data_IF_109901016892
#
_entry.id   IF_109901016892
#
_cell.length_a   1.000
_cell.length_b   1.000
_cell.length_c   1.000
_cell.angle_alpha   90.00
_cell.angle_beta   90.00
_cell.angle_gamma   90.00
#
_symmetry.space_group_name_H-M   'P 1'
#
loop_
_entity.id
_entity.type
_entity.pdbx_description
1 polymer ?
#
# COMPACT_ATOMS: atom_id res chain seq x y z
N UNK A 1 -37.67 -6.48 -42.50
CA UNK A 1 -37.14 -6.16 -41.79
C UNK A 1 -36.93 -6.59 -40.94
N UNK A 2 -36.67 -6.66 -40.52
CA UNK A 2 -36.18 -6.85 -39.72
C UNK A 2 -35.03 -6.47 -39.14
N UNK A 3 -34.21 -6.99 -38.84
CA UNK A 3 -33.46 -6.73 -38.22
C UNK A 3 -33.38 -6.07 -37.95
N UNK A 4 -33.37 -5.84 -36.87
CA UNK A 4 -33.18 -4.85 -35.53
C UNK A 4 -32.97 -5.18 -34.92
N UNK A 5 -33.04 -5.99 -34.33
CA UNK A 5 -32.58 -6.69 -33.29
C UNK A 5 -32.05 -7.00 -32.82
N UNK A 6 -30.85 -6.48 -32.66
CA UNK A 6 -30.13 -6.84 -32.07
C UNK A 6 -29.17 -6.51 -31.62
N UNK A 7 -29.45 -5.41 -31.59
CA UNK A 7 -28.73 -4.35 -31.14
C UNK A 7 -28.91 -4.63 -29.49
N UNK A 8 -30.29 -5.32 -29.17
CA UNK A 8 -29.92 -5.31 -27.79
C UNK A 8 -28.75 -5.63 -27.00
N UNK A 9 -28.32 -6.81 -27.30
CA UNK A 9 -27.80 -7.47 -26.85
C UNK A 9 -25.96 -7.34 -26.54
N UNK A 10 -25.95 -5.32 -26.90
CA UNK A 10 -24.59 -5.30 -26.68
C UNK A 10 -24.94 -5.09 -25.38
N UNK A 11 -25.22 -4.47 -24.68
CA UNK A 11 -24.99 -3.89 -23.45
C UNK A 11 -25.03 -4.26 -22.23
N UNK A 12 -24.69 -5.72 -22.54
CA UNK A 12 -25.20 -6.52 -21.60
C UNK A 12 -23.47 -6.38 -20.64
N UNK A 13 -22.82 -6.56 -21.63
CA UNK A 13 -21.82 -6.99 -20.52
C UNK A 13 -20.73 -5.77 -20.11
N UNK A 14 -21.80 -4.70 -20.09
CA UNK A 14 -21.67 -3.95 -19.88
C UNK A 14 -21.14 -3.56 -18.56
N UNK A 15 -21.92 -4.54 -17.77
CA UNK A 15 -21.81 -4.26 -16.34
C UNK A 15 -21.18 -5.16 -15.35
N UNK A 16 -20.06 -5.16 -16.07
CA UNK A 16 -19.08 -5.76 -15.83
C UNK A 16 -18.75 -5.31 -14.46
N UNK A 17 -18.85 -5.68 -13.56
CA UNK A 17 -18.49 -5.26 -12.60
C UNK A 17 -17.08 -4.58 -11.95
N UNK A 18 -16.59 -4.64 -12.11
CA UNK A 18 -15.54 -4.30 -11.60
C UNK A 18 -16.04 -4.15 -10.54
N UNK A 19 -16.49 -3.61 -9.93
CA UNK A 19 -17.11 -3.85 -8.39
C UNK A 19 -16.01 -4.43 -7.83
N UNK A 20 -15.23 -4.95 -8.35
CA UNK A 20 -14.55 -5.40 -7.11
C UNK A 20 -13.06 -5.26 -6.92
N UNK A 21 -13.26 -3.90 -7.15
CA UNK A 21 -11.94 -3.64 -6.37
C UNK A 21 -11.42 -3.28 -5.50
N UNK A 22 -10.70 -4.00 -4.58
CA UNK A 22 -10.59 -3.93 -3.42
C UNK A 22 -9.46 -2.91 -3.13
N UNK A 23 -10.46 -1.66 -2.04
CA UNK A 23 -8.68 -0.58 -2.01
C UNK A 23 -7.79 -1.77 -1.04
N UNK A 24 -6.69 -0.84 -1.24
CA UNK A 24 -5.30 -1.09 -0.92
C UNK A 24 -5.59 0.13 0.36
N UNK A 25 -4.58 -0.45 1.61
CA UNK A 25 -4.57 0.29 2.69
C UNK A 25 -2.89 0.25 3.32
N UNK A 26 -2.54 0.96 3.75
CA UNK A 26 -1.13 0.69 4.25
C UNK A 26 -1.17 1.97 5.59
N UNK A 27 -0.54 0.98 6.71
CA UNK A 27 -0.47 1.17 7.96
C UNK A 27 1.36 1.24 8.22
N UNK A 28 2.09 2.26 8.87
CA UNK A 28 3.51 2.58 8.70
C UNK A 28 3.59 3.62 10.15
N UNK A 29 4.48 2.81 10.97
CA UNK A 29 5.47 3.59 11.66
C UNK A 29 6.57 3.41 11.75
N UNK A 30 7.62 4.49 12.39
CA UNK A 30 9.13 5.10 12.32
C UNK A 30 9.69 5.02 13.80
N UNK A 31 10.44 4.56 14.39
CA UNK A 31 10.79 4.48 15.44
C UNK A 31 12.35 5.07 15.36
N UNK A 32 12.73 5.76 14.48
CA UNK A 32 14.05 6.53 14.27
C UNK A 32 14.92 5.10 13.63
N UNK A 33 14.58 3.92 13.73
CA UNK A 33 15.67 3.41 13.00
C UNK A 33 14.85 2.39 11.62
N UNK A 34 13.49 1.65 12.38
CA UNK A 34 12.92 0.86 11.65
C UNK A 34 11.94 1.31 11.38
N UNK A 35 11.38 0.95 10.32
CA UNK A 35 9.76 1.62 9.36
C UNK A 35 9.02 0.42 9.57
N UNK A 36 7.98 0.01 10.27
CA UNK A 36 7.43 -0.85 9.99
C UNK A 36 5.98 -0.21 9.76
N UNK A 37 5.13 -1.77 9.77
CA UNK A 37 4.15 -1.88 9.53
C UNK A 37 2.83 -3.04 8.71
N UNK A 38 2.03 -3.24 8.17
CA UNK A 38 1.69 -3.74 6.97
C UNK A 38 0.05 -3.18 6.58
N UNK A 39 0.66 -3.94 5.19
CA UNK A 39 -0.97 -3.52 4.20
C UNK A 39 -1.72 -4.33 3.73
N UNK A 40 -2.79 -3.83 3.75
CA UNK A 40 -4.13 -4.99 3.10
C UNK A 40 -5.28 -4.10 2.82
N UNK A 41 -5.60 -5.08 1.71
CA UNK A 41 -7.01 -4.89 1.31
C UNK A 41 -8.35 -4.60 2.00
N UNK A 42 -8.86 -3.81 1.52
CA UNK A 42 -10.26 -3.06 2.29
C UNK A 42 -11.03 -4.90 2.57
N UNK A 43 -11.19 -5.81 1.96
CA UNK A 43 -11.98 -7.12 2.81
C UNK A 43 -10.70 -7.97 3.98
N UNK A 44 -9.67 -6.92 4.33
CA UNK A 44 -9.03 -7.51 5.09
C UNK A 44 -7.97 -8.59 4.83
N UNK A 45 -7.65 -9.27 3.54
CA UNK A 45 -6.66 -9.93 2.98
C UNK A 45 -5.34 -9.28 3.27
N UNK A 46 -4.26 -9.76 3.68
CA UNK A 46 -3.40 -9.39 3.63
C UNK A 46 -2.43 -8.83 2.39
N UNK A 47 -1.88 -7.88 1.80
CA UNK A 47 -1.28 -7.36 0.42
C UNK A 47 -0.25 -7.79 1.10
N UNK A 48 0.31 -9.70 0.47
CA UNK A 48 1.40 -10.29 0.48
C UNK A 48 2.14 -10.16 -0.49
N UNK A 49 3.54 -10.23 0.33
CA UNK A 49 4.86 -10.47 -1.10
C UNK A 49 4.66 -9.34 -1.91
N UNK A 50 4.16 -8.13 -1.52
CA UNK A 50 4.09 -7.29 -2.18
C UNK A 50 5.03 -5.66 -2.27
N UNK A 51 4.99 -5.45 -3.25
CA UNK A 51 6.53 -4.39 -3.52
C UNK A 51 6.30 -3.08 -2.81
N UNK A 52 6.63 -2.69 -2.05
CA UNK A 52 7.16 -1.70 -1.41
C UNK A 52 8.40 -0.53 -1.62
N UNK A 53 7.94 0.54 -0.99
CA UNK A 53 9.20 1.43 -1.44
C UNK A 53 8.83 2.70 0.10
N UNK A 54 10.21 2.51 0.52
CA UNK A 54 10.34 3.80 1.80
C UNK A 54 10.94 4.88 1.22
N UNK A 55 10.59 6.13 1.28
CA UNK A 55 11.11 7.08 0.60
C UNK A 55 11.07 8.36 1.84
N UNK A 56 11.87 9.13 1.43
CA UNK A 56 11.79 10.62 2.23
C UNK A 56 11.13 11.34 1.77
N UNK A 57 9.86 12.10 2.38
CA UNK A 57 8.75 12.94 1.75
C UNK A 57 9.78 13.84 0.71
N UNK A 58 9.23 13.98 -0.11
CA UNK A 58 9.52 15.22 -1.15
C UNK A 58 10.99 14.39 -1.96
N UNK A 59 11.65 13.12 -1.71
CA UNK A 59 12.51 12.68 -2.56
C UNK A 59 11.83 11.33 -4.09
N UNK A 60 12.35 12.09 -4.80
CA UNK A 60 11.76 10.67 -5.84
C UNK A 60 12.50 9.06 -5.88
N UNK A 61 13.93 9.58 -5.04
CA UNK A 61 14.49 7.97 -4.96
C UNK A 61 14.45 7.68 -3.46
N UNK A 62 13.78 6.05 -3.53
CA UNK A 62 13.93 5.85 -2.41
C UNK A 62 15.16 5.10 -1.64
N UNK A 63 14.48 4.95 -0.73
CA UNK A 63 15.54 4.81 0.59
C UNK A 63 16.06 3.55 0.64
N UNK A 64 15.19 2.52 0.23
CA UNK A 64 15.18 1.08 0.22
C UNK A 64 13.77 1.32 -0.60
N UNK A 65 14.11 -0.58 -1.10
CA UNK A 65 12.53 -0.88 -1.40
C UNK A 65 12.80 -2.49 -1.38
N UNK A 66 11.32 -3.18 -1.08
CA UNK A 66 11.14 -4.41 -0.64
C UNK A 66 9.78 -4.96 -0.40
N UNK A 67 9.61 -6.02 0.33
CA UNK A 67 8.50 -6.30 -0.04
C UNK A 67 7.64 -6.37 1.29
N UNK A 68 6.72 -6.39 1.00
CA UNK A 68 5.81 -7.09 2.57
C UNK A 68 5.62 -8.62 2.41
N UNK A 69 5.92 -9.36 3.54
CA UNK A 69 5.78 -10.56 3.69
C UNK A 69 4.49 -11.64 3.62
N UNK A 70 4.34 -12.55 3.76
CA UNK A 70 3.02 -13.42 3.42
C UNK A 70 1.85 -12.51 4.16
N UNK A 71 2.03 -12.49 5.48
CA UNK A 71 1.26 -11.68 6.26
C UNK A 71 1.21 -10.24 6.05
N UNK A 72 1.57 -9.71 5.23
CA UNK A 72 1.63 -8.03 4.58
C UNK A 72 2.42 -7.24 5.38
N UNK A 73 2.89 -7.81 6.15
CA UNK A 73 3.92 -6.94 7.03
C UNK A 73 4.86 -6.54 6.55
N UNK A 74 5.88 -5.62 7.19
CA UNK A 74 7.03 -5.72 6.94
C UNK A 74 7.95 -4.36 8.10
N UNK A 75 9.26 -5.11 7.93
CA UNK A 75 10.27 -3.80 9.16
C UNK A 75 11.26 -3.98 8.54
N UNK A 76 11.81 -2.79 8.17
CA UNK A 76 12.95 -2.60 7.54
C UNK A 76 13.59 -1.67 8.32
N UNK A 77 15.32 -1.56 8.50
CA UNK A 77 15.69 -0.66 9.36
C UNK A 77 16.22 0.35 8.21
N UNK A 78 16.41 1.90 8.07
CA UNK A 78 16.53 2.51 7.26
C UNK A 78 17.29 3.34 7.73
N UNK A 79 18.78 4.17 7.34
CA UNK A 79 19.92 4.37 7.40
C UNK A 79 20.13 6.04 7.04
N UNK A 80 19.22 6.93 8.16
CA UNK A 80 19.29 8.35 7.11
C UNK A 80 19.07 9.10 8.95
N UNK A 81 19.71 10.15 8.49
CA UNK A 81 19.97 11.11 9.35
C UNK A 81 19.25 12.26 9.41
N UNK A 82 18.47 12.13 8.44
CA UNK A 82 17.16 13.78 8.31
C UNK A 82 15.91 13.18 9.16
N UNK A 83 16.01 14.14 9.51
CA UNK A 83 14.79 13.85 10.51
C UNK A 83 13.41 14.51 9.47
N UNK A 84 13.07 14.46 8.11
CA UNK A 84 12.32 14.51 7.52
C UNK A 84 11.08 13.13 7.71
N UNK A 85 10.14 14.05 7.30
CA UNK A 85 9.04 12.54 7.39
C UNK A 85 9.11 11.32 6.50
N UNK A 86 9.18 10.38 6.41
CA UNK A 86 9.57 9.24 6.17
C UNK A 86 7.85 8.20 4.90
N UNK A 87 8.15 8.08 3.74
CA UNK A 87 6.87 7.71 3.33
C UNK A 87 6.79 5.96 3.18
N UNK A 88 6.20 5.73 2.88
CA UNK A 88 5.52 4.14 2.54
C UNK A 88 4.59 4.06 1.65
N UNK A 89 5.29 3.79 0.56
CA UNK A 89 4.43 3.24 -1.14
C UNK A 89 4.27 1.71 -1.19
N UNK A 90 3.10 1.52 -1.27
CA UNK A 90 3.05 -0.33 -1.74
C UNK A 90 2.23 -0.43 -2.68
N UNK A 91 2.75 -0.74 -3.98
CA UNK A 91 2.20 -1.17 -5.24
C UNK A 91 1.83 -2.92 -5.27
N UNK A 92 0.05 -2.28 -4.63
CA UNK A 92 -0.10 -3.93 -5.55
C UNK A 92 -0.38 -4.57 -6.15
N UNK A 93 -1.22 -5.26 -6.57
CA UNK A 93 -1.73 -5.70 -8.01
C UNK A 93 -2.54 -4.72 -8.73
N UNK A 94 -2.69 -4.64 -10.16
CA UNK A 94 -3.70 -4.28 -11.21
C UNK A 94 -3.49 -2.67 -10.50
N UNK A 95 -2.42 -2.39 -10.47
CA UNK A 95 -2.34 -0.75 -10.18
C UNK A 95 -2.35 -0.19 -8.95
N UNK A 96 -2.88 -0.82 -7.98
CA UNK A 96 -3.40 -0.24 -6.59
C UNK A 96 -1.86 -0.09 -6.33
N UNK A 97 -2.54 1.07 -5.70
CA UNK A 97 -0.94 1.71 -4.70
C UNK A 97 -1.97 2.69 -3.79
N UNK A 98 -1.12 2.81 -2.80
CA UNK A 98 -1.23 2.99 -1.56
C UNK A 98 0.38 3.86 -0.30
N UNK A 99 0.10 5.04 0.15
CA UNK A 99 0.80 5.36 0.42
C UNK A 99 0.57 6.33 1.73
N UNK A 100 1.55 6.08 2.59
CA UNK A 100 0.86 6.71 3.89
C UNK A 100 2.36 7.24 4.30
N UNK A 101 2.19 8.17 5.25
CA UNK A 101 3.61 8.65 5.60
C UNK A 101 3.27 7.93 7.42
N UNK A 102 4.07 7.92 7.55
CA UNK A 102 4.47 6.65 8.73
C UNK A 102 4.84 7.69 9.83
N UNK A 103 3.85 6.94 11.36
CA UNK A 103 3.86 7.78 11.98
C UNK A 103 4.99 7.88 12.85
N UNK A 104 5.60 8.69 13.48
CA UNK A 104 6.50 8.53 14.07
C UNK A 104 6.40 8.04 15.76
N UNK A 105 7.22 7.44 16.09
CA UNK A 105 6.61 6.77 17.84
C UNK A 105 8.21 6.60 17.98
N UNK A 106 7.83 6.69 19.65
CA UNK A 106 9.10 6.89 20.78
C UNK A 106 9.59 5.32 20.15
N UNK A 107 10.80 5.21 20.54
CA UNK A 107 11.11 4.36 20.67
C UNK A 107 11.58 3.58 21.90
N UNK A 108 10.99 4.26 22.71
CA UNK A 108 11.57 4.08 24.11
C UNK A 108 10.05 3.98 24.74
N UNK A 109 9.84 3.53 24.71
CA UNK A 109 8.62 4.13 24.98
C UNK A 109 8.40 3.32 26.03
N UNK A 110 8.75 2.86 26.27
CA UNK A 110 8.75 2.46 27.56
C UNK A 110 9.05 2.46 28.47
N UNK A 111 8.70 2.58 28.96
CA UNK A 111 9.10 2.97 29.83
C UNK A 111 8.62 2.96 30.45
N UNK A 112 8.04 3.41 30.92
CA UNK A 112 7.64 3.50 31.41
C UNK A 112 6.74 3.75 32.43
N UNK A 113 7.19 3.54 32.19
CA UNK A 113 7.15 3.29 32.79
C UNK A 113 6.75 3.27 33.82
#
# INVERSE_FOLDING_TARGET
MKRVVFLTALFTWLCAPSALAHSLHVFAQYDGRTVSGKAYYSDMTPAAETYMEILQSGQDSPLLEGKTDRDGQFAYPINTTTEGAIKVVIEGEEGHRASIVANRVSAQTTNNS
#
